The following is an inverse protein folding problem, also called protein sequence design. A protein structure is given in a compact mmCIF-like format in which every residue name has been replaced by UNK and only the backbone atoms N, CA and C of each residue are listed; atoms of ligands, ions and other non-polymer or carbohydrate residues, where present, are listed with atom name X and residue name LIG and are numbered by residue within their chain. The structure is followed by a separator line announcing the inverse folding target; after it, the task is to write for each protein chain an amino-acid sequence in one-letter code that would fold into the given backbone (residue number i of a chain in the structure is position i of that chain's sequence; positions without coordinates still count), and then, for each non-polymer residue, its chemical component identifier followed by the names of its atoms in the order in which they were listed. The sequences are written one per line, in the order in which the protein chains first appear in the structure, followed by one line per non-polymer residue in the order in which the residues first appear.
data_IF_864945107809
#
_entry.id   IF_864945107809
#
_cell.length_a   1.000
_cell.length_b   1.000
_cell.length_c   1.000
_cell.angle_alpha   90.00
_cell.angle_beta   90.00
_cell.angle_gamma   90.00
#
_symmetry.space_group_name_H-M   'P 1'
#
loop_
_entity.id
_entity.type
_entity.pdbx_description
1 polymer ?
#
# COMPACT_ATOMS: atom_id res chain seq x y z
N UNK A 1 9.65 -5.57 -14.27
CA UNK A 1 10.32 -4.64 -15.06
C UNK A 1 11.70 -5.64 -15.02
N UNK A 2 12.54 -5.36 -16.38
CA UNK A 2 13.85 -5.96 -16.14
C UNK A 2 14.90 -4.52 -15.60
N UNK A 3 14.53 -2.95 -15.78
CA UNK A 3 15.73 -2.26 -15.36
C UNK A 3 15.34 -2.30 -13.75
N UNK A 4 16.50 -1.93 -12.78
CA UNK A 4 16.23 -1.57 -11.26
C UNK A 4 15.36 -0.41 -11.12
N UNK A 5 14.43 -0.62 -9.93
CA UNK A 5 13.30 0.65 -9.93
C UNK A 5 14.10 1.17 -8.89
N UNK A 6 14.39 2.82 -8.55
CA UNK A 6 14.89 3.30 -7.87
C UNK A 6 13.66 4.12 -7.11
N UNK A 7 13.40 4.66 -5.83
CA UNK A 7 12.17 5.08 -5.16
C UNK A 7 12.69 6.24 -3.72
N UNK A 8 11.88 6.95 -4.21
CA UNK A 8 12.29 8.62 -3.07
C UNK A 8 11.55 9.14 -2.89
N UNK A 9 11.07 9.01 -1.70
CA UNK A 9 10.26 9.77 -1.09
C UNK A 9 10.40 11.13 -0.67
N UNK A 10 9.47 12.51 -1.06
CA UNK A 10 9.20 13.71 -1.02
C UNK A 10 8.00 14.05 -0.21
N UNK A 11 8.63 14.43 1.13
CA UNK A 11 7.24 14.88 1.67
C UNK A 11 6.44 13.83 2.22
N UNK A 12 5.42 13.04 1.73
CA UNK A 12 4.88 11.96 2.35
C UNK A 12 4.79 11.17 1.15
N UNK A 13 4.95 9.56 1.80
CA UNK A 13 4.51 8.72 1.38
C UNK A 13 3.05 7.79 2.56
N UNK A 14 2.33 7.45 1.65
CA UNK A 14 0.97 7.33 2.90
C UNK A 14 0.00 6.01 2.30
N UNK A 15 0.02 5.18 2.89
CA UNK A 15 -1.11 3.89 2.30
C UNK A 15 -0.25 3.04 1.34
N UNK A 16 -0.37 2.74 0.10
CA UNK A 16 -0.15 3.05 -1.15
C UNK A 16 1.39 3.13 -1.53
N UNK A 17 1.29 4.26 -1.55
CA UNK A 17 2.75 4.88 -1.30
C UNK A 17 3.83 4.96 -0.65
N UNK A 18 3.32 3.96 0.28
CA UNK A 18 4.24 3.71 1.30
C UNK A 18 5.08 1.85 0.41
N UNK A 19 4.03 1.29 0.21
CA UNK A 19 4.22 0.10 -0.18
C UNK A 19 5.09 0.15 -1.88
N UNK A 20 4.47 1.33 -2.66
CA UNK A 20 5.50 1.23 -3.69
C UNK A 20 6.71 1.88 -3.38
N UNK A 21 7.17 2.95 -2.17
CA UNK A 21 8.47 3.37 -2.05
C UNK A 21 9.05 2.33 -1.64
N UNK A 22 8.27 1.08 -0.79
CA UNK A 22 9.01 0.08 0.03
C UNK A 22 9.57 -0.71 -1.20
N UNK A 23 8.75 -1.02 -2.40
CA UNK A 23 8.88 -1.89 -3.54
C UNK A 23 10.00 -1.57 -4.65
N UNK A 24 10.68 -0.56 -3.94
CA UNK A 24 12.13 -0.49 -5.27
C UNK A 24 13.13 -1.37 -4.52
N UNK A 25 14.25 -1.22 -5.85
CA UNK A 25 15.27 -1.86 -5.49
C UNK A 25 15.90 -1.87 -4.38
N UNK A 26 16.47 -2.94 -3.59
CA UNK A 26 16.98 -2.77 -2.19
C UNK A 26 18.31 -2.23 -2.72
N UNK A 27 18.69 -0.91 -1.38
CA UNK A 27 19.51 0.06 -1.48
C UNK A 27 19.31 1.14 -2.09
N UNK A 28 18.11 1.12 -3.14
CA UNK A 28 18.04 2.20 -4.23
C UNK A 28 16.21 3.16 -3.36
N UNK A 29 16.04 2.78 -2.26
CA UNK A 29 15.03 3.20 -1.56
C UNK A 29 15.49 4.54 -0.82
N UNK A 30 14.92 5.52 -1.07
CA UNK A 30 15.47 7.07 -0.34
C UNK A 30 13.86 7.54 0.40
N UNK A 31 14.44 8.35 1.20
CA UNK A 31 13.49 9.50 1.85
C UNK A 31 14.39 10.71 2.53
N UNK A 32 13.43 11.95 2.35
CA UNK A 32 14.23 12.67 2.01
C UNK A 32 13.93 13.05 4.16
N UNK A 33 14.84 13.72 4.77
CA UNK A 33 14.98 13.91 6.05
C UNK A 33 13.84 14.24 6.42
N UNK A 34 13.05 15.11 5.67
CA UNK A 34 11.76 15.34 6.71
C UNK A 34 10.67 14.51 5.94
N UNK A 35 11.00 13.63 5.43
CA UNK A 35 9.51 12.80 5.02
C UNK A 35 8.77 12.10 6.37
N UNK A 36 7.95 11.95 5.45
CA UNK A 36 7.23 10.82 6.70
C UNK A 36 6.53 9.78 5.69
N UNK A 37 6.74 8.43 6.36
CA UNK A 37 6.06 7.21 5.85
C UNK A 37 4.58 6.63 6.94
N UNK A 38 3.85 6.52 6.28
CA UNK A 38 2.74 5.88 6.77
C UNK A 38 2.40 5.48 6.27
N UNK A 39 2.04 4.04 6.82
CA UNK A 39 1.29 2.11 6.99
C UNK A 39 -0.14 2.26 7.50
N UNK A 40 -0.94 2.07 6.62
CA UNK A 40 -2.25 1.49 7.43
C UNK A 40 -2.61 0.27 6.82
N UNK A 41 -3.65 -0.52 7.55
CA UNK A 41 -4.88 -1.35 7.25
C UNK A 41 -5.30 -1.30 6.08
N UNK A 42 -6.23 -1.49 5.01
CA UNK A 42 -6.55 -1.70 3.83
C UNK A 42 -8.17 -0.95 4.60
N UNK A 43 -9.03 -0.24 4.28
CA UNK A 43 -10.08 0.25 4.57
C UNK A 43 -10.82 0.04 2.94
N UNK A 44 -12.26 -0.47 3.43
CA UNK A 44 -13.38 -0.50 2.44
C UNK A 44 -14.81 -0.58 3.37
N UNK A 45 -15.48 -0.80 2.49
CA UNK A 45 -17.29 -0.90 3.09
C UNK A 45 -18.15 -2.13 2.18
N UNK A 46 -18.87 -2.91 2.25
CA UNK A 46 -19.28 -3.61 1.74
C UNK A 46 -20.93 -3.49 1.81
N UNK A 47 -21.75 -3.86 0.99
CA UNK A 47 -22.96 -3.95 0.83
C UNK A 47 -23.43 -4.23 -0.51
N UNK A 48 -24.97 -4.60 -0.71
CA UNK A 48 -25.57 -6.05 -1.42
C UNK A 48 -26.43 -6.69 -0.98
N UNK A 49 -26.55 -7.58 -1.44
CA UNK A 49 -27.32 -8.79 -1.00
C UNK A 49 -26.31 -9.49 -0.34
N UNK A 50 -26.58 -10.43 0.58
CA UNK A 50 -25.96 -11.26 1.54
C UNK A 50 -24.49 -11.94 1.07
N UNK A 51 -24.79 -12.72 -0.21
CA UNK A 51 -23.37 -13.20 -0.57
C UNK A 51 -22.41 -12.14 -1.02
N UNK A 52 -22.94 -10.83 -1.87
CA UNK A 52 -21.98 -10.23 -2.09
C UNK A 52 -21.51 -9.11 -1.00
N UNK A 53 -21.87 -9.43 0.03
CA UNK A 53 -21.43 -8.87 1.63
C UNK A 53 -20.74 -9.79 1.76
N UNK A 54 -20.89 -11.07 1.77
CA UNK A 54 -19.75 -12.03 2.57
C UNK A 54 -18.51 -12.12 1.61
N UNK A 55 -18.93 -12.03 0.43
CA UNK A 55 -17.80 -12.12 -0.42
C UNK A 55 -16.49 -10.63 0.06
N UNK A 56 -17.45 -9.92 -0.03
CA UNK A 56 -16.35 -8.69 -0.07
C UNK A 56 -16.02 -8.58 1.29
N UNK A 57 -16.96 -9.21 2.48
CA UNK A 57 -15.73 -9.19 3.42
C UNK A 57 -14.51 -10.16 3.74
N UNK A 58 -14.85 -11.09 3.16
CA UNK A 58 -13.89 -12.31 2.70
C UNK A 58 -12.34 -11.27 2.15
N UNK A 59 -12.86 -10.80 1.17
CA UNK A 59 -11.72 -10.55 -0.02
C UNK A 59 -11.02 -9.26 0.94
N UNK A 60 -12.01 -8.53 1.64
CA UNK A 60 -11.27 -7.43 2.89
C UNK A 60 -10.67 -8.36 3.51
N UNK A 61 -10.50 -9.28 4.35
CA UNK A 61 -9.69 -10.15 5.23
C UNK A 61 -8.56 -10.80 4.51
N UNK A 62 -8.72 -10.99 3.57
CA UNK A 62 -7.60 -11.25 2.56
C UNK A 62 -6.58 -10.30 2.14
N UNK A 63 -7.02 -8.59 1.89
CA UNK A 63 -6.28 -7.56 1.75
C UNK A 63 -5.85 -7.58 2.86
N UNK A 64 -5.53 -7.75 4.01
CA UNK A 64 -4.89 -7.53 5.23
C UNK A 64 -3.73 -7.92 5.10
N UNK A 65 -3.66 -9.35 4.90
CA UNK A 65 -2.01 -10.17 4.21
C UNK A 65 -1.15 -9.64 3.71
#
# INVERSE_FOLDING_TARGET
IKPKVGTVCFGVAASQGALLLAGGEKGMRYAMPNARIMIHQPQGGCGGHVEDVRRQVNEAVQARH
#
